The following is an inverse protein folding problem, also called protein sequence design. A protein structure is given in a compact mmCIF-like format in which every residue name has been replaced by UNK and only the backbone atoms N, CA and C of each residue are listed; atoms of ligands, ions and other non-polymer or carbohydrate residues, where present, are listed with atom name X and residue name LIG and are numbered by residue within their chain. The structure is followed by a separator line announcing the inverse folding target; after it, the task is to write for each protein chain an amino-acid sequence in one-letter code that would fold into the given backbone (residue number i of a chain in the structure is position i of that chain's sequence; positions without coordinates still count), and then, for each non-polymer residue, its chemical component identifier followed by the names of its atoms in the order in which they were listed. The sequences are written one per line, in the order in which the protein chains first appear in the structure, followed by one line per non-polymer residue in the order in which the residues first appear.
data_IF_502235166018
#
_entry.id   IF_502235166018
#
_cell.length_a   1.000
_cell.length_b   1.000
_cell.length_c   1.000
_cell.angle_alpha   90.00
_cell.angle_beta   90.00
_cell.angle_gamma   90.00
#
_symmetry.space_group_name_H-M   'P 1'
#
loop_
_entity.id
_entity.type
_entity.pdbx_description
1 polymer ?
#
# COMPACT_ATOMS: atom_id res chain seq x y z
N UNK A 1 12.71 0.58 13.67
CA UNK A 1 11.67 0.44 12.56
C UNK A 1 12.03 0.53 11.47
N UNK A 2 11.92 -0.30 10.41
CA UNK A 2 12.29 0.16 9.29
C UNK A 2 11.28 0.81 8.38
N UNK A 3 12.31 1.60 8.10
CA UNK A 3 10.97 2.25 6.96
C UNK A 3 11.29 2.65 5.68
N UNK A 4 10.47 2.81 4.63
CA UNK A 4 10.50 2.38 3.17
C UNK A 4 9.90 3.73 2.37
N UNK A 5 10.80 4.94 2.18
CA UNK A 5 10.48 5.32 1.15
C UNK A 5 9.83 6.06 -0.16
N UNK A 6 9.69 5.91 -0.91
CA UNK A 6 8.80 5.82 -2.07
C UNK A 6 8.75 6.73 -2.87
N UNK A 7 9.06 7.17 -4.41
CA UNK A 7 8.37 8.60 -4.85
C UNK A 7 8.20 8.04 -6.30
N UNK A 8 7.04 8.50 -7.09
CA UNK A 8 6.85 8.35 -8.03
C UNK A 8 5.90 9.60 -8.53
N UNK A 9 6.23 9.85 -9.87
CA UNK A 9 6.16 10.73 -10.91
C UNK A 9 4.96 10.06 -11.75
N UNK A 10 3.22 10.77 -11.56
CA UNK A 10 2.18 10.17 -12.53
C UNK A 10 1.61 11.29 -13.58
N UNK A 11 1.98 10.96 -15.00
CA UNK A 11 2.36 11.73 -16.12
C UNK A 11 0.56 12.36 -16.48
N UNK A 12 -0.10 12.57 -14.95
CA UNK A 12 -1.67 12.93 -15.63
C UNK A 12 -1.77 14.05 -14.69
N UNK A 13 -2.96 15.11 -15.00
CA UNK A 13 -2.84 16.53 -14.11
C UNK A 13 -3.93 16.24 -13.06
N UNK A 14 -5.05 15.08 -13.23
CA UNK A 14 -5.85 14.93 -12.14
C UNK A 14 -5.97 13.97 -11.07
N UNK A 15 -5.58 14.54 -10.01
CA UNK A 15 -5.08 14.17 -8.44
C UNK A 15 -6.06 13.39 -7.87
N UNK A 16 -7.65 13.46 -8.19
CA UNK A 16 -8.92 12.57 -8.14
C UNK A 16 -8.99 11.46 -8.39
N UNK A 17 -8.32 11.24 -9.80
CA UNK A 17 -7.56 9.82 -10.74
C UNK A 17 -7.53 9.33 -9.66
N UNK A 18 -5.65 9.45 -9.09
CA UNK A 18 -4.81 9.10 -8.56
C UNK A 18 -5.39 8.70 -7.55
N UNK A 19 -5.47 9.44 -6.25
CA UNK A 19 -6.18 9.55 -5.03
C UNK A 19 -7.34 8.20 -5.04
N UNK A 20 -8.24 7.92 -6.18
CA UNK A 20 -8.95 6.94 -6.26
C UNK A 20 -8.98 6.27 -6.64
N UNK A 21 -7.92 5.46 -7.55
CA UNK A 21 -7.22 4.64 -7.88
C UNK A 21 -6.30 3.98 -6.75
N UNK A 22 -5.74 4.98 -5.93
CA UNK A 22 -4.77 3.89 -4.98
C UNK A 22 -5.29 3.66 -3.61
N UNK A 23 -6.99 3.89 -3.31
CA UNK A 23 -7.59 4.02 -2.43
C UNK A 23 -8.90 2.15 -2.84
N UNK A 24 -8.66 1.81 -4.19
CA UNK A 24 -9.64 1.40 -4.76
C UNK A 24 -8.78 -0.21 -4.49
N UNK A 25 -9.96 -1.19 -3.62
CA UNK A 25 -9.79 -2.64 -3.47
C UNK A 25 -9.67 -3.39 -4.76
N UNK A 26 -10.17 -3.11 -5.60
CA UNK A 26 -10.57 -3.91 -6.11
C UNK A 26 -8.95 -3.50 -7.72
N UNK A 27 -8.47 -1.78 -7.50
CA UNK A 27 -7.33 -2.48 -8.44
C UNK A 27 -6.04 -2.75 -7.73
N UNK A 28 -6.06 -2.77 -6.40
CA UNK A 28 -5.37 -3.24 -5.40
C UNK A 28 -5.07 -4.53 -5.13
N UNK A 29 -6.28 -5.60 -5.82
CA UNK A 29 -5.61 -6.78 -6.43
C UNK A 29 -5.00 -6.71 -7.32
N UNK A 30 -4.93 -5.91 -8.58
CA UNK A 30 -4.74 -6.14 -9.79
C UNK A 30 -3.06 -5.54 -9.53
N UNK A 31 -3.08 -4.48 -8.73
CA UNK A 31 -1.48 -4.40 -8.62
C UNK A 31 -1.02 -4.82 -7.40
N UNK A 32 -1.19 -5.94 -6.72
CA UNK A 32 -0.66 -7.20 -6.25
C UNK A 32 -0.86 -8.34 -6.51
N UNK A 33 -1.06 -8.80 -7.48
CA UNK A 33 -1.22 -9.52 -8.19
C UNK A 33 -0.62 -11.11 -8.11
N UNK A 34 0.94 -10.88 -7.90
CA UNK A 34 2.15 -11.78 -8.08
C UNK A 34 1.65 -12.80 -6.26
N UNK A 35 1.04 -11.75 -5.81
CA UNK A 35 1.19 -12.46 -4.41
C UNK A 35 -0.56 -13.07 -3.83
N UNK A 36 -1.60 -12.80 -5.00
CA UNK A 36 -3.03 -13.43 -5.20
C UNK A 36 -3.92 -13.07 -4.12
N UNK A 37 -3.36 -11.89 -3.89
CA UNK A 37 -4.29 -11.15 -2.86
C UNK A 37 -5.52 -10.80 -3.14
N UNK A 38 -6.50 -11.73 -1.98
CA UNK A 38 -7.92 -11.31 -2.06
C UNK A 38 -8.56 -10.77 -0.89
N UNK A 39 -9.63 -9.96 -1.02
CA UNK A 39 -9.81 -9.03 0.16
C UNK A 39 -11.40 -9.86 0.49
N UNK A 40 -11.30 -10.29 1.72
CA UNK A 40 -12.24 -11.57 2.43
C UNK A 40 -13.03 -10.72 3.31
N UNK A 41 -13.14 -9.70 4.05
CA UNK A 41 -13.61 -8.95 4.97
C UNK A 41 -13.47 -7.42 4.57
N UNK A 42 -14.70 -7.11 5.58
CA UNK A 42 -14.70 -5.73 5.60
C UNK A 42 -14.92 -4.88 4.07
N UNK A 43 -14.49 -4.02 3.95
CA UNK A 43 -14.45 -3.67 2.62
C UNK A 43 -13.67 -4.23 1.34
N UNK A 44 -14.91 -4.89 0.87
CA UNK A 44 -13.71 -5.91 -0.55
C UNK A 44 -14.21 -5.58 -1.73
N UNK A 45 -14.32 -4.39 -2.08
CA UNK A 45 -14.90 -3.58 -3.49
C UNK A 45 -14.76 -2.22 -3.11
N UNK A 46 -14.81 -1.35 -4.36
CA UNK A 46 -14.76 0.00 -4.45
C UNK A 46 -13.86 0.63 -3.85
N UNK A 47 -13.94 1.86 -3.09
CA UNK A 47 -13.62 2.69 -2.79
C UNK A 47 -13.33 3.10 -1.25
N UNK A 48 -12.52 2.55 -1.05
CA UNK A 48 -11.82 2.53 0.68
C UNK A 48 -11.87 3.59 1.54
N UNK A 49 -12.84 3.84 2.50
CA UNK A 49 -13.43 5.39 3.37
C UNK A 49 -12.39 5.41 4.59
N UNK A 50 -12.68 6.52 5.46
CA UNK A 50 -11.86 7.17 6.73
C UNK A 50 -12.62 5.96 7.66
N UNK A 51 -12.01 4.90 8.99
CA UNK A 51 -12.52 4.26 9.20
C UNK A 51 -12.71 2.65 8.55
N UNK A 52 -13.03 2.69 7.67
CA UNK A 52 -13.43 1.88 7.15
C UNK A 52 -12.11 0.43 6.88
N UNK A 53 -12.16 -0.74 6.57
CA UNK A 53 -11.10 -1.60 7.25
C UNK A 53 -11.17 -2.95 6.36
N UNK A 54 -10.29 -3.53 5.19
CA UNK A 54 -10.25 -4.71 4.89
C UNK A 54 -9.24 -6.10 5.42
N UNK A 55 -9.63 -7.05 5.22
CA UNK A 55 -9.20 -7.94 5.26
C UNK A 55 -8.65 -8.72 4.29
N UNK A 56 -7.14 -8.85 3.63
CA UNK A 56 -6.58 -9.11 3.39
C UNK A 56 -5.85 -10.64 3.15
N UNK A 57 -6.14 -11.60 2.19
CA UNK A 57 -5.49 -13.13 2.27
C UNK A 57 -4.56 -12.90 1.02
N UNK A 58 -3.11 -13.58 1.45
CA UNK A 58 -2.09 -13.14 0.68
C UNK A 58 -1.15 -14.12 0.79
N UNK A 59 -0.68 -14.81 -0.51
CA UNK A 59 0.94 -15.44 -0.44
C UNK A 59 2.49 -14.95 -0.40
N UNK A 60 2.95 -14.99 1.10
CA UNK A 60 3.68 -13.98 0.56
C UNK A 60 5.18 -15.26 1.42
N UNK A 61 6.23 -15.36 0.83
CA UNK A 61 7.51 -16.09 1.06
C UNK A 61 7.06 -17.81 1.54
N UNK A 62 5.88 -18.35 0.57
CA UNK A 62 5.55 -19.52 0.39
C UNK A 62 4.63 -19.99 1.67
N UNK A 63 3.86 -18.52 2.29
CA UNK A 63 2.95 -19.13 3.33
C UNK A 63 1.43 -18.18 2.52
N UNK A 64 0.40 -18.86 3.05
CA UNK A 64 -0.85 -17.80 3.11
C UNK A 64 -0.99 -17.05 4.27
N UNK A 65 -1.16 -15.97 4.57
CA UNK A 65 -0.85 -14.90 5.43
C UNK A 65 -2.29 -14.15 5.34
N UNK A 66 -2.87 -13.50 6.54
CA UNK A 66 -3.93 -13.10 6.67
C UNK A 66 -3.72 -11.52 7.30
N UNK A 67 -4.11 -10.27 6.69
CA UNK A 67 -3.77 -8.41 7.03
C UNK A 67 -5.09 -8.13 7.09
N UNK A 68 -5.03 -7.62 8.59
CA UNK A 68 -6.73 -6.61 8.44
C UNK A 68 -5.91 -5.31 8.40
N UNK A 69 -6.23 -4.02 7.60
CA UNK A 69 -5.58 -2.92 7.65
C UNK A 69 -7.16 -1.69 8.03
N UNK A 70 -6.78 -0.63 8.45
CA UNK A 70 -8.00 0.34 8.46
C UNK A 70 -7.37 1.54 8.17
N UNK A 71 -8.45 2.48 7.38
CA UNK A 71 -8.21 3.85 7.29
C UNK A 71 -8.14 4.81 8.36
N UNK A 72 -7.09 4.92 8.73
CA UNK A 72 -7.26 5.89 10.22
C UNK A 72 -6.94 7.36 10.00
N UNK A 73 -6.20 7.88 8.86
CA UNK A 73 -6.52 9.34 8.72
C UNK A 73 -6.51 9.35 6.85
N UNK A 74 -7.34 10.33 6.52
CA UNK A 74 -8.52 10.48 5.37
C UNK A 74 -8.37 12.16 5.12
N UNK A 75 -7.63 12.70 3.77
CA UNK A 75 -7.71 13.90 3.54
C UNK A 75 -7.46 13.89 1.82
N UNK A 76 -8.86 13.51 1.27
CA UNK A 76 -9.02 13.89 0.19
C UNK A 76 -9.09 15.05 -0.71
N UNK A 77 -8.53 15.02 -1.89
CA UNK A 77 -7.78 13.60 -2.95
C UNK A 77 -5.90 14.04 -2.23
N UNK A 78 -5.22 14.21 -1.12
CA UNK A 78 -4.23 14.80 -1.34
C UNK A 78 -3.49 13.48 -0.16
N UNK A 79 -4.20 12.76 0.55
CA UNK A 79 -3.57 12.19 1.73
C UNK A 79 -4.70 11.41 2.30
N UNK A 80 -4.13 9.70 2.83
CA UNK A 80 -4.20 9.11 3.43
C UNK A 80 -3.62 8.15 4.21
N UNK A 81 -4.02 7.53 5.47
CA UNK A 81 -3.04 6.57 5.80
C UNK A 81 -3.75 5.01 6.31
N UNK A 82 -3.08 4.14 6.20
CA UNK A 82 -3.72 2.55 6.35
C UNK A 82 -2.54 1.85 7.52
N UNK A 83 -3.27 1.31 8.54
CA UNK A 83 -2.38 0.79 9.63
C UNK A 83 -3.50 -0.57 9.50
N UNK A 84 -2.57 -0.96 10.40
CA UNK A 84 -2.77 -3.02 10.52
C UNK A 84 -3.39 -2.54 11.86
N UNK A 85 -4.39 -3.52 11.59
CA UNK A 85 -5.16 -4.20 13.28
C UNK A 85 -4.78 -5.48 13.55
N UNK A 86 -4.65 -6.02 12.26
CA UNK A 86 -4.46 -7.78 12.77
C UNK A 86 -3.68 -8.08 11.65
N UNK A 87 -2.31 -9.08 12.28
CA UNK A 87 -1.80 -9.62 10.87
C UNK A 87 -0.60 -10.14 10.99
N UNK A 88 0.48 -10.17 10.28
CA UNK A 88 2.03 -11.13 10.15
C UNK A 88 2.83 -9.71 11.08
N UNK A 89 2.73 -8.76 11.17
CA UNK A 89 3.80 -7.92 11.59
C UNK A 89 3.16 -7.47 12.94
N UNK A 90 4.13 -7.25 13.50
CA UNK A 90 3.86 -6.61 14.83
C UNK A 90 2.73 -5.45 14.92
N UNK A 91 3.36 -4.34 13.92
CA UNK A 91 2.57 -3.17 13.72
C UNK A 91 3.16 -3.13 12.02
N UNK A 92 2.07 -2.25 11.22
CA UNK A 92 2.28 -1.10 10.34
C UNK A 92 1.97 0.20 10.15
N UNK A 93 2.45 1.01 9.51
CA UNK A 93 1.48 2.12 9.26
C UNK A 93 1.99 2.77 7.48
N UNK A 94 0.95 2.63 6.29
CA UNK A 94 1.52 3.20 5.29
C UNK A 94 0.85 4.66 4.76
N UNK A 95 1.50 5.37 4.76
CA UNK A 95 1.09 6.71 4.74
C UNK A 95 1.43 7.14 2.85
N UNK A 96 -0.10 7.22 2.50
CA UNK A 96 0.21 7.73 1.02
C UNK A 96 -0.03 9.57 0.68
N UNK A 97 0.66 10.06 0.68
CA UNK A 97 0.62 11.52 0.05
C UNK A 97 0.61 11.51 -1.63
N UNK A 98 -0.33 12.53 -1.85
CA UNK A 98 -0.22 13.28 -3.76
C UNK A 98 -0.28 14.76 -3.08
N UNK A 99 0.68 15.34 -4.14
CA UNK A 99 0.60 16.55 -4.38
C UNK A 99 0.72 17.06 -5.94
N UNK A 100 0.01 18.52 -6.28
CA UNK A 100 0.52 18.26 -8.04
C UNK A 100 2.01 19.37 -8.12
N UNK A 101 2.51 19.58 -9.05
CA UNK A 101 3.14 19.73 -9.67
C UNK A 101 4.09 19.73 -11.03
N UNK A 102 3.75 20.93 -11.60
CA UNK A 102 4.02 20.99 -13.17
C UNK A 102 2.65 19.98 -14.28
N UNK A 103 1.56 20.13 -13.86
CA UNK A 103 0.51 19.12 -14.49
C UNK A 103 0.74 17.55 -14.74
N UNK A 104 1.61 17.42 -13.15
CA UNK A 104 2.02 15.76 -12.68
C UNK A 104 1.51 15.47 -11.23
N UNK A 105 1.37 14.89 -11.20
CA UNK A 105 1.38 14.07 -9.85
C UNK A 105 2.31 13.52 -9.15
N UNK A 106 2.90 13.90 -8.00
CA UNK A 106 3.72 13.46 -7.33
C UNK A 106 3.23 12.45 -6.34
N UNK A 107 3.35 11.46 -6.26
CA UNK A 107 3.01 10.42 -5.17
C UNK A 107 4.52 9.67 -4.26
N UNK A 108 4.17 10.16 -2.90
CA UNK A 108 4.97 9.54 -2.19
C UNK A 108 4.31 8.71 -1.05
N UNK A 109 4.66 7.29 -1.16
CA UNK A 109 4.70 6.29 -0.11
C UNK A 109 5.68 6.26 0.80
N UNK A 110 5.36 6.34 2.15
CA UNK A 110 6.10 6.34 3.26
C UNK A 110 5.19 4.83 4.38
N UNK A 111 6.07 3.72 4.19
CA UNK A 111 5.79 2.52 5.20
C UNK A 111 6.97 2.10 5.86
N UNK A 112 6.22 2.00 7.01
CA UNK A 112 7.05 1.62 8.54
C UNK A 112 6.33 0.45 9.04
N UNK A 113 7.38 0.11 9.87
CA UNK A 113 6.67 -2.05 10.11
C UNK A 113 7.48 -2.21 11.17
N UNK A 114 7.16 -3.01 11.85
CA UNK A 114 7.58 -3.41 13.10
C UNK A 114 7.60 -4.67 12.76
N UNK A 115 8.37 -5.62 12.73
CA UNK A 115 8.48 -7.14 12.34
C UNK A 115 8.03 -7.90 13.95
N UNK A 116 7.63 -9.46 13.59
CA UNK A 116 6.92 -9.89 15.01
C UNK A 116 7.84 -10.35 15.87
N UNK A 117 8.81 -10.69 15.51
CA UNK A 117 10.14 -11.59 16.10
C UNK A 117 11.07 -10.72 16.72
N UNK A 118 10.77 -9.73 17.34
CA UNK A 118 11.79 -8.96 18.24
C UNK A 118 13.23 -9.19 17.57
N UNK A 119 13.99 -9.32 18.27
CA UNK A 119 15.30 -9.38 17.68
C UNK A 119 15.76 -10.35 16.56
N UNK A 120 15.07 -11.28 16.84
CA UNK A 120 15.29 -12.63 14.98
C UNK A 120 14.80 -11.06 14.17
N UNK A 121 13.49 -10.80 14.26
CA UNK A 121 12.75 -10.05 13.71
C UNK A 121 13.57 -8.91 13.04
N UNK A 122 14.60 -8.39 13.91
CA UNK A 122 15.16 -7.29 13.37
C UNK A 122 16.43 -7.73 12.60
N UNK A 123 17.16 -9.10 12.43
CA UNK A 123 17.58 -9.82 11.88
C UNK A 123 17.33 -9.79 10.67
N UNK A 124 16.23 -10.76 10.45
CA UNK A 124 15.18 -11.04 9.54
C UNK A 124 15.36 -9.67 8.48
N UNK A 125 14.57 -8.54 8.76
CA UNK A 125 14.55 -7.57 8.53
C UNK A 125 16.03 -6.65 7.44
N UNK A 126 16.77 -6.96 8.01
CA UNK A 126 18.57 -6.15 8.06
C UNK A 126 18.83 -7.24 6.62
N UNK A 127 18.60 -8.70 6.79
CA UNK A 127 18.99 -9.27 5.68
C UNK A 127 18.54 -9.57 4.23
N UNK A 128 16.71 -9.27 4.40
CA UNK A 128 15.83 -9.72 3.42
C UNK A 128 14.90 -9.31 3.60
N UNK A 129 13.89 -8.87 4.37
CA UNK A 129 13.00 -8.28 4.41
C UNK A 129 12.54 -7.21 4.20
N UNK A 130 13.30 -6.15 4.50
CA UNK A 130 13.27 -5.14 4.32
C UNK A 130 13.02 -5.04 2.49
N UNK A 131 14.52 -5.21 1.53
CA UNK A 131 14.77 -6.10 0.44
C UNK A 131 12.93 -6.34 -0.34
N UNK A 132 12.43 -7.78 0.46
CA UNK A 132 11.25 -8.23 -0.09
C UNK A 132 10.02 -6.92 -0.35
N UNK A 133 9.79 -6.28 1.04
CA UNK A 133 8.67 -5.15 1.07
C UNK A 133 9.09 -3.78 0.22
N UNK A 134 10.43 -3.64 0.07
CA UNK A 134 10.55 -2.41 -1.02
C UNK A 134 10.10 -3.06 -2.33
N UNK A 135 10.90 -4.06 -2.64
CA UNK A 135 10.38 -4.55 -4.03
C UNK A 135 8.66 -4.89 -4.65
N UNK A 136 8.09 -5.31 -3.18
CA UNK A 136 6.82 -5.56 -3.58
C UNK A 136 5.99 -4.26 -3.30
N UNK A 137 6.04 -3.09 -2.96
CA UNK A 137 5.93 -1.77 -2.96
C UNK A 137 6.20 -1.07 -4.49
N UNK A 138 7.00 -1.74 -4.96
CA UNK A 138 8.16 -0.77 -6.22
C UNK A 138 7.20 -1.58 -7.35
N UNK A 139 6.74 -2.90 -6.86
CA UNK A 139 6.20 -3.32 -7.97
C UNK A 139 4.68 -2.84 -8.25
N UNK A 140 3.91 -2.51 -6.86
CA UNK A 140 2.78 -1.87 -7.21
C UNK A 140 2.42 -0.82 -7.27
N UNK A 141 3.02 0.23 -6.95
CA UNK A 141 3.72 1.21 -7.62
C UNK A 141 3.66 1.56 -9.08
N UNK A 142 4.57 0.73 -9.54
CA UNK A 142 4.85 0.83 -10.94
C UNK A 142 3.77 0.22 -11.90
N UNK A 143 2.55 -0.34 -11.37
CA UNK A 143 1.34 -1.41 -11.66
C UNK A 143 0.31 0.45 -11.75
N UNK A 144 0.66 0.99 -10.73
CA UNK A 144 -0.29 2.48 -10.22
C UNK A 144 -0.01 3.18 -11.38
N UNK A 145 1.48 3.72 -11.48
CA UNK A 145 2.30 4.36 -12.67
C UNK A 145 1.56 4.16 -13.80
N UNK A 146 1.29 3.07 -14.19
CA UNK A 146 0.94 2.46 -15.45
C UNK A 146 -0.17 2.66 -15.78
N UNK A 147 -1.17 2.32 -14.91
CA UNK A 147 -2.80 2.34 -15.34
C UNK A 147 -3.26 3.73 -15.14
N UNK A 148 -2.66 4.48 -13.75
CA UNK A 148 -3.29 6.04 -14.38
C UNK A 148 -2.67 6.98 -15.49
N UNK A 149 -1.03 6.57 -15.78
CA UNK A 149 -0.78 7.15 -17.15
C UNK A 149 -1.25 6.59 -18.47
N UNK A 150 -2.03 6.00 -18.21
CA UNK A 150 -3.12 5.14 -19.77
C UNK A 150 -4.02 5.62 -19.18
N UNK A 151 -4.27 6.36 -18.52
CA UNK A 151 -6.22 6.98 -18.42
C UNK A 151 -6.28 8.58 -18.81
N UNK A 152 -5.55 8.82 -19.58
CA UNK A 152 -5.23 9.85 -20.14
C UNK A 152 -6.48 10.45 -21.10
#
# INVERSE_FOLDING_TARGET
MPKIELETIINIDDIKIVFDLIRNIDFHKISAKKSNEEAIAGKTTGLIELNESVTWRAKHLGFTQELTSKITEFDAPFFFVDEMVKGTFKSFRHEHYLHEKSNKIIMKDIFEYKSPLGFLGKIADFLFLERYMRNFLIERIAMTKEYADSSK
#
